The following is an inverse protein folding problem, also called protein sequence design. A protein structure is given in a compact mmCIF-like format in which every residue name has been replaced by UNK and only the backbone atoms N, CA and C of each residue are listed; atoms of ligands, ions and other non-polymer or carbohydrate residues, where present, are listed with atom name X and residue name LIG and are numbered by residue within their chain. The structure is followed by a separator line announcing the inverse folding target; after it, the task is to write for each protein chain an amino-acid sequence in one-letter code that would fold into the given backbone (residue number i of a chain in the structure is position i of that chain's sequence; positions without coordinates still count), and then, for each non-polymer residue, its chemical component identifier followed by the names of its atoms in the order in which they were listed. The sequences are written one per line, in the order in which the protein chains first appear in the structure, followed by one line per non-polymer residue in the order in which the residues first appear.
data_IF_835330659095
#
_entry.id   IF_835330659095
#
_cell.length_a   1.000
_cell.length_b   1.000
_cell.length_c   1.000
_cell.angle_alpha   90.00
_cell.angle_beta   90.00
_cell.angle_gamma   90.00
#
_symmetry.space_group_name_H-M   'P 1'
#
loop_
_entity.id
_entity.type
_entity.pdbx_description
1 polymer ?
#
# COMPACT_ATOMS: atom_id res chain seq x y z
N UNK A 1 -19.80 -1.14 -7.34
CA UNK A 1 -20.68 -2.34 -6.06
C UNK A 1 -20.88 -3.70 -6.44
N UNK A 2 -21.10 -4.25 -7.32
CA UNK A 2 -20.88 -5.70 -7.65
C UNK A 2 -19.31 -6.14 -7.36
N UNK A 3 -18.13 -5.42 -7.55
CA UNK A 3 -16.95 -5.81 -7.15
C UNK A 3 -16.53 -5.73 -6.38
N UNK A 4 -17.08 -5.34 -5.06
CA UNK A 4 -17.07 -5.10 -3.49
C UNK A 4 -17.15 -6.11 -2.98
N UNK A 5 -18.10 -6.87 -3.56
CA UNK A 5 -19.26 -7.79 -3.11
C UNK A 5 -18.26 -9.11 -2.79
N UNK A 6 -17.43 -9.18 -4.62
CA UNK A 6 -16.13 -10.02 -4.63
C UNK A 6 -14.87 -10.56 -3.86
N UNK A 7 -14.61 -9.07 -3.34
CA UNK A 7 -13.26 -9.01 -2.30
C UNK A 7 -13.85 -9.50 -0.55
N UNK A 8 -14.94 -8.89 -0.43
CA UNK A 8 -15.65 -8.71 0.93
C UNK A 8 -15.46 -10.56 1.15
N UNK A 9 -16.26 -11.46 -0.08
CA UNK A 9 -16.52 -12.66 -0.01
C UNK A 9 -15.23 -13.68 -0.04
N UNK A 10 -14.35 -13.02 -0.91
CA UNK A 10 -13.10 -13.64 -0.95
C UNK A 10 -12.37 -13.76 0.62
N UNK A 11 -12.32 -12.99 1.13
CA UNK A 11 -11.69 -12.63 2.87
C UNK A 11 -12.72 -13.01 3.57
N UNK A 12 -13.56 -12.98 3.61
CA UNK A 12 -14.89 -14.07 4.52
C UNK A 12 -14.76 -15.26 4.12
N UNK A 13 -15.02 -15.73 2.54
CA UNK A 13 -14.36 -17.28 2.66
C UNK A 13 -12.92 -18.06 3.33
N UNK A 14 -12.14 -17.21 3.42
CA UNK A 14 -10.72 -17.15 3.91
C UNK A 14 -11.00 -17.45 6.05
N UNK A 15 -11.86 -16.42 5.85
CA UNK A 15 -12.38 -16.48 7.31
C UNK A 15 -13.20 -17.43 7.74
N UNK A 16 -14.04 -17.98 6.95
CA UNK A 16 -15.10 -18.94 7.14
C UNK A 16 -14.62 -20.30 7.38
N UNK A 17 -13.36 -20.78 6.71
CA UNK A 17 -13.13 -21.69 6.41
C UNK A 17 -12.52 -22.64 6.86
N UNK A 18 -11.94 -22.15 8.49
CA UNK A 18 -11.52 -22.40 9.70
C UNK A 18 -13.02 -22.58 10.64
N UNK A 19 -13.63 -23.60 10.36
CA UNK A 19 -14.18 -24.36 12.18
C UNK A 19 -13.53 -23.76 13.08
N UNK A 20 -13.54 -22.84 13.82
CA UNK A 20 -13.06 -22.55 15.02
C UNK A 20 -13.78 -23.65 16.25
N UNK A 21 -13.32 -24.55 15.57
CA UNK A 21 -13.79 -26.29 16.97
C UNK A 21 -12.93 -26.20 17.66
N UNK A 22 -12.76 -25.00 18.31
CA UNK A 22 -12.02 -25.11 19.89
C UNK A 22 -13.06 -25.99 20.69
N UNK A 23 -14.15 -27.04 20.02
CA UNK A 23 -14.37 -27.52 20.78
C UNK A 23 -12.88 -28.86 21.55
N UNK A 24 -12.60 -29.19 22.47
CA UNK A 24 -12.08 -29.92 22.38
C UNK A 24 -13.11 -31.37 22.31
N UNK A 25 -12.92 -32.38 21.72
CA UNK A 25 -13.46 -33.51 21.14
C UNK A 25 -13.55 -34.03 22.84
N UNK A 26 -14.95 -34.20 23.06
CA UNK A 26 -14.60 -35.36 23.91
C UNK A 26 -13.68 -36.80 23.90
N UNK A 27 -13.60 -36.96 22.50
CA UNK A 27 -12.69 -38.14 22.42
C UNK A 27 -10.91 -37.67 22.72
N UNK A 28 -10.56 -36.22 22.69
CA UNK A 28 -9.37 -35.53 23.16
C UNK A 28 -9.40 -36.07 24.69
N UNK A 29 -10.34 -35.66 25.83
CA UNK A 29 -10.17 -35.58 26.70
C UNK A 29 -10.29 -36.96 27.53
N UNK A 30 -11.19 -38.32 26.30
CA UNK A 30 -10.80 -39.34 26.39
C UNK A 30 -9.65 -40.26 26.26
N UNK A 31 -8.91 -39.37 25.14
CA UNK A 31 -8.01 -40.35 25.20
C UNK A 31 -6.50 -40.10 26.24
N UNK A 32 -6.65 -38.69 26.67
CA UNK A 32 -5.45 -38.78 27.82
C UNK A 32 -6.22 -39.38 29.10
N UNK A 33 -7.65 -40.06 28.88
CA UNK A 33 -8.08 -40.48 30.32
C UNK A 33 -7.78 -41.72 30.02
N UNK A 34 -7.57 -42.57 28.79
CA UNK A 34 -7.13 -43.91 28.47
C UNK A 34 -5.57 -44.96 28.77
N UNK A 35 -5.19 -43.66 29.62
CA UNK A 35 -3.88 -44.23 29.62
C UNK A 35 -3.38 -43.67 31.00
N UNK A 36 -4.62 -43.24 31.81
CA UNK A 36 -4.35 -43.32 33.33
C UNK A 36 -4.97 -44.59 33.86
N UNK A 37 -3.91 -44.82 34.83
CA UNK A 37 -4.15 -46.61 34.78
C UNK A 37 -5.58 -47.05 36.32
N UNK A 38 -5.98 -47.82 36.27
CA UNK A 38 -6.91 -48.40 37.22
C UNK A 38 -6.34 -47.84 38.67
N UNK A 39 -5.35 -48.36 38.97
CA UNK A 39 -4.34 -47.77 40.42
C UNK A 39 -4.43 -46.37 40.96
N UNK A 40 -4.56 -45.45 39.29
CA UNK A 40 -3.98 -43.95 39.87
C UNK A 40 -5.52 -43.69 40.35
N UNK A 41 -6.60 -44.14 39.47
CA UNK A 41 -7.81 -43.46 39.78
C UNK A 41 -8.21 -43.98 41.39
N UNK A 42 -7.80 -44.91 42.15
CA UNK A 42 -8.34 -45.08 43.26
C UNK A 42 -7.48 -45.07 44.12
N UNK A 43 -6.26 -43.79 44.00
CA UNK A 43 -5.55 -42.81 45.12
C UNK A 43 -5.91 -41.95 45.31
N UNK A 44 -6.74 -40.96 44.32
CA UNK A 44 -7.06 -39.73 44.12
C UNK A 44 -8.71 -39.60 44.68
N UNK A 45 -8.37 -39.84 46.46
CA UNK A 45 -9.61 -39.73 46.98
C UNK A 45 -10.05 -38.26 47.44
N UNK A 46 -9.03 -37.31 46.47
CA UNK A 46 -9.72 -35.87 46.36
C UNK A 46 -9.77 -35.28 44.93
N UNK A 47 -10.97 -35.39 44.34
CA UNK A 47 -11.00 -34.96 43.29
C UNK A 47 -10.96 -33.22 43.58
N UNK A 48 -9.86 -33.43 42.96
CA UNK A 48 -9.52 -31.97 42.76
C UNK A 48 -10.31 -30.92 42.16
N UNK A 49 -11.10 -30.24 42.81
CA UNK A 49 -12.54 -29.15 42.84
C UNK A 49 -11.90 -28.04 41.60
N UNK A 50 -10.68 -27.74 42.24
CA UNK A 50 -9.84 -27.00 41.31
C UNK A 50 -9.52 -27.27 39.52
N UNK A 51 -9.23 -28.56 39.28
CA UNK A 51 -9.12 -29.33 37.71
C UNK A 51 -10.18 -28.83 37.01
N UNK A 52 -11.53 -28.90 36.92
CA UNK A 52 -12.94 -28.22 37.07
C UNK A 52 -13.20 -26.75 37.05
N UNK A 53 -12.61 -25.76 37.38
CA UNK A 53 -12.87 -24.79 38.03
C UNK A 53 -13.19 -24.01 36.51
N UNK A 54 -14.18 -23.08 35.99
CA UNK A 54 -14.33 -22.58 35.32
C UNK A 54 -13.34 -21.06 34.85
N UNK A 55 -12.96 -21.08 36.21
CA UNK A 55 -11.66 -20.16 36.25
C UNK A 55 -10.03 -20.54 35.55
N UNK A 56 -9.67 -22.07 35.83
CA UNK A 56 -8.99 -22.18 35.52
C UNK A 56 -8.57 -22.50 33.98
N UNK A 57 -9.71 -22.87 33.46
CA UNK A 57 -10.46 -23.16 32.25
C UNK A 57 -10.23 -21.67 31.62
N UNK A 58 -10.77 -20.49 31.77
CA UNK A 58 -10.43 -19.52 31.31
C UNK A 58 -9.23 -18.89 31.34
N UNK A 59 -8.18 -19.36 32.20
CA UNK A 59 -7.26 -18.54 32.30
C UNK A 59 -6.17 -19.79 31.39
N UNK A 60 -6.03 -21.07 31.37
CA UNK A 60 -5.84 -21.74 30.74
C UNK A 60 -6.06 -21.40 29.06
N UNK A 61 -7.23 -21.27 28.59
CA UNK A 61 -7.65 -20.66 27.13
C UNK A 61 -6.96 -19.35 26.75
N UNK A 62 -6.49 -18.15 27.77
CA UNK A 62 -6.35 -17.22 27.81
C UNK A 62 -4.94 -16.79 27.04
N UNK A 63 -4.24 -18.60 28.11
CA UNK A 63 -2.39 -18.27 28.03
C UNK A 63 -1.94 -18.95 26.67
N UNK A 64 -2.82 -20.07 26.10
CA UNK A 64 -2.80 -20.75 24.61
C UNK A 64 -3.50 -19.51 23.76
N UNK A 65 -4.44 -18.71 23.79
CA UNK A 65 -4.56 -17.40 23.16
C UNK A 65 -3.23 -16.71 22.97
N UNK A 66 -2.75 -16.06 23.78
CA UNK A 66 -1.24 -15.63 24.17
C UNK A 66 -0.08 -16.17 23.54
N UNK A 67 -0.06 -17.13 23.44
CA UNK A 67 1.14 -18.22 23.35
C UNK A 67 0.62 -18.42 21.41
N UNK A 68 0.16 -18.10 20.81
CA UNK A 68 -0.90 -18.16 19.62
C UNK A 68 -0.51 -17.73 18.75
N UNK A 69 -0.95 -16.24 19.28
CA UNK A 69 -1.19 -14.70 18.99
C UNK A 69 -0.13 -13.71 19.08
N UNK A 70 0.62 -13.30 18.19
CA UNK A 70 1.24 -12.08 18.54
C UNK A 70 1.36 -11.14 17.93
N UNK A 71 0.66 -10.05 18.93
CA UNK A 71 -0.07 -8.57 18.41
C UNK A 71 1.77 -7.58 18.35
N UNK A 72 1.36 -6.52 17.21
CA UNK A 72 2.32 -5.24 17.30
C UNK A 72 1.89 -4.37 16.83
N UNK A 73 1.29 -3.48 17.57
CA UNK A 73 0.80 -2.45 16.93
C UNK A 73 1.96 -0.66 17.06
N UNK A 74 1.82 0.24 16.40
CA UNK A 74 3.00 1.19 16.30
C UNK A 74 2.17 2.48 15.61
N UNK A 75 2.15 3.33 16.20
CA UNK A 75 1.75 4.39 15.65
C UNK A 75 2.94 5.69 15.39
N UNK A 76 2.33 6.68 14.54
CA UNK A 76 3.66 7.55 14.85
C UNK A 76 3.49 9.04 13.96
N UNK A 77 3.79 9.87 14.50
CA UNK A 77 3.24 11.34 13.98
C UNK A 77 4.75 12.08 13.56
N UNK A 78 4.68 12.58 12.57
CA UNK A 78 5.94 13.53 11.98
C UNK A 78 5.47 14.48 11.16
N UNK A 79 6.28 15.65 11.64
CA UNK A 79 6.53 16.89 11.22
C UNK A 79 7.66 17.33 10.83
N UNK A 80 7.49 18.52 9.40
CA UNK A 80 8.40 19.38 9.81
C UNK A 80 7.63 20.78 9.39
N UNK A 81 8.49 21.92 10.12
CA UNK A 81 8.24 23.29 10.12
C UNK A 81 9.17 24.30 9.12
N UNK A 82 8.69 25.09 8.14
CA UNK A 82 9.80 25.69 7.46
C UNK A 82 8.99 27.31 8.03
N UNK A 83 9.59 27.99 8.63
CA UNK A 83 9.58 29.86 8.98
C UNK A 83 10.65 30.60 8.72
N UNK A 84 10.50 31.40 7.35
CA UNK A 84 10.91 32.40 7.12
C UNK A 84 10.67 34.17 7.18
N UNK A 85 11.18 34.96 7.96
CA UNK A 85 10.57 36.06 8.08
C UNK A 85 10.73 36.81 6.46
N UNK A 86 9.85 38.12 6.32
CA UNK A 86 9.69 38.42 4.75
C UNK A 86 11.27 39.07 4.66
N UNK A 87 11.90 39.99 5.13
CA UNK A 87 13.73 40.30 4.76
C UNK A 87 14.51 38.84 4.27
N UNK A 88 14.07 37.56 4.98
CA UNK A 88 14.83 36.37 4.48
C UNK A 88 14.66 36.25 3.11
N UNK A 89 13.12 35.84 3.18
CA UNK A 89 12.45 35.86 1.77
C UNK A 89 12.73 36.69 0.70
N UNK A 90 12.92 37.68 0.59
CA UNK A 90 13.05 38.90 0.14
C UNK A 90 14.54 38.72 -1.06
N UNK A 91 15.46 38.33 0.11
CA UNK A 91 17.01 38.29 -0.26
C UNK A 91 17.27 36.67 -0.48
N UNK A 92 17.03 35.63 -0.03
CA UNK A 92 17.08 34.25 -0.27
C UNK A 92 16.27 32.97 -0.41
N UNK A 93 14.84 33.91 -0.72
CA UNK A 93 13.76 33.03 -1.44
C UNK A 93 13.30 32.09 -0.01
N UNK A 94 12.68 31.17 -0.43
CA UNK A 94 12.42 30.88 0.36
C UNK A 94 10.41 30.51 0.40
N UNK A 95 9.43 29.74 0.99
CA UNK A 95 8.33 29.28 1.46
C UNK A 95 8.36 28.84 3.00
N UNK A 96 7.34 29.86 3.41
CA UNK A 96 6.80 28.98 4.91
C UNK A 96 6.01 27.83 4.44
N UNK A 97 5.82 26.76 5.05
CA UNK A 97 5.72 25.37 5.00
C UNK A 97 5.76 24.37 6.46
N UNK A 98 4.46 24.01 6.51
CA UNK A 98 4.30 22.70 7.46
C UNK A 98 3.81 21.47 6.83
N UNK A 99 4.93 20.32 6.71
CA UNK A 99 4.45 19.25 6.57
C UNK A 99 4.09 18.33 8.17
N UNK A 100 2.97 17.52 7.87
CA UNK A 100 2.28 16.54 8.82
C UNK A 100 1.96 15.32 8.44
N UNK A 101 2.99 13.83 8.73
CA UNK A 101 2.89 12.49 8.58
C UNK A 101 2.10 12.32 9.29
N UNK A 102 0.91 11.30 9.63
CA UNK A 102 0.66 10.14 10.41
C UNK A 102 0.94 9.37 9.93
N UNK A 103 1.43 8.30 10.48
CA UNK A 103 1.35 6.72 10.86
C UNK A 103 1.08 5.34 11.45
N UNK A 104 0.13 4.39 10.94
CA UNK A 104 -0.33 3.63 11.43
C UNK A 104 0.48 1.88 11.16
N UNK A 105 0.86 1.54 11.84
CA UNK A 105 1.33 -0.04 11.38
C UNK A 105 0.43 -1.23 12.38
N UNK A 106 0.32 -2.47 12.00
CA UNK A 106 -0.61 -3.21 12.59
C UNK A 106 0.13 -4.78 11.88
N UNK A 107 0.56 -5.33 12.97
CA UNK A 107 1.10 -6.96 12.71
C UNK A 107 0.84 -7.62 13.48
N UNK A 108 -0.29 -8.40 12.83
CA UNK A 108 -0.69 -9.89 13.97
C UNK A 108 -0.65 -11.21 13.28
N UNK A 109 0.12 -12.24 14.38
CA UNK A 109 0.78 -13.34 12.94
C UNK A 109 -0.39 -14.47 14.56
N UNK A 110 -1.36 -15.16 13.64
CA UNK A 110 -1.38 -16.72 14.45
C UNK A 110 -0.53 -17.75 13.85
N UNK A 111 -0.29 -18.40 15.27
CA UNK A 111 0.59 -20.17 14.47
C UNK A 111 -0.21 -20.94 15.67
N UNK A 112 -0.68 -21.84 14.52
CA UNK A 112 -1.43 -23.61 15.39
C UNK A 112 -0.39 -24.17 14.66
N UNK A 113 0.05 -25.21 15.20
CA UNK A 113 1.12 -26.25 14.58
C UNK A 113 1.85 -25.61 13.62
N UNK A 114 1.59 -26.24 12.71
CA UNK A 114 2.31 -26.08 10.96
C UNK A 114 1.57 -24.80 10.12
N UNK A 115 0.47 -24.20 10.61
CA UNK A 115 0.01 -23.43 10.15
C UNK A 115 0.12 -22.46 10.91
N UNK A 116 0.52 -21.00 9.79
CA UNK A 116 0.88 -19.68 10.11
C UNK A 116 -0.41 -18.82 9.52
N UNK A 117 -0.74 -17.78 10.39
CA UNK A 117 -1.17 -16.22 9.23
C UNK A 117 -0.59 -15.49 9.68
N UNK A 118 0.16 -14.14 8.79
CA UNK A 118 0.55 -13.06 9.24
C UNK A 118 -0.53 -11.66 8.73
N UNK A 119 -0.74 -11.45 9.56
CA UNK A 119 -1.38 -10.19 9.09
C UNK A 119 -0.79 -8.97 9.09
N UNK A 120 -0.84 -7.80 8.29
CA UNK A 120 -0.56 -6.63 8.51
C UNK A 120 -0.95 -5.66 7.44
N UNK A 121 -1.17 -4.47 8.59
CA UNK A 121 -1.99 -3.08 7.76
C UNK A 121 -0.77 -2.08 8.33
N UNK A 122 -0.53 -1.64 7.13
CA UNK A 122 0.21 -0.07 7.46
C UNK A 122 -0.84 0.69 6.63
N UNK A 123 -0.92 2.01 7.06
CA UNK A 123 -1.27 3.34 6.97
C UNK A 123 -0.25 4.17 6.85
N UNK A 124 -0.51 5.52 5.91
CA UNK A 124 0.53 6.84 6.09
C UNK A 124 -0.71 7.61 5.52
N UNK A 125 -0.84 8.88 6.14
CA UNK A 125 -1.57 9.99 5.70
C UNK A 125 -0.63 11.22 6.20
N UNK A 126 -0.30 11.92 4.91
CA UNK A 126 0.04 13.20 4.81
C UNK A 126 -0.34 14.30 4.18
N UNK A 127 0.09 15.62 4.78
CA UNK A 127 -0.60 17.07 4.00
C UNK A 127 0.43 17.83 4.57
N UNK A 128 0.61 18.50 3.69
CA UNK A 128 1.71 19.92 3.34
C UNK A 128 0.59 21.51 3.10
N UNK A 129 0.96 22.07 3.80
CA UNK A 129 0.34 23.48 4.35
C UNK A 129 1.72 24.31 3.38
N UNK A 130 1.56 24.94 2.22
CA UNK A 130 1.84 25.79 2.38
C UNK A 130 1.47 27.43 1.37
N UNK A 131 2.09 28.24 0.78
CA UNK A 131 1.94 29.71 0.01
C UNK A 131 1.23 29.10 -1.55
N UNK A 132 0.57 29.37 -1.74
CA UNK A 132 0.32 29.40 -3.08
C UNK A 132 -0.93 30.67 -3.85
N UNK A 133 -0.11 30.99 -4.74
CA UNK A 133 -0.33 32.23 -5.41
C UNK A 133 -1.38 31.79 -6.47
N UNK A 134 -2.86 32.61 -6.29
CA UNK A 134 -4.06 32.22 -7.02
C UNK A 134 -4.03 33.75 -7.50
N UNK A 135 -4.42 33.25 -8.92
CA UNK A 135 -5.20 34.82 -9.56
C UNK A 135 -6.37 35.11 -8.94
N UNK A 136 -6.44 36.68 -8.44
CA UNK A 136 -7.59 36.91 -8.17
C UNK A 136 -8.53 37.45 -8.88
N UNK A 137 -9.95 36.76 -9.03
CA UNK A 137 -11.22 36.98 -10.09
C UNK A 137 -11.96 37.12 -9.24
N UNK A 138 -12.36 38.36 -10.12
CA UNK A 138 -13.93 39.37 -9.87
C UNK A 138 -15.17 38.86 -9.77
N UNK A 139 -16.09 39.43 -8.92
CA UNK A 139 -17.44 38.90 -9.12
C UNK A 139 -18.08 38.24 -10.68
N UNK A 140 -17.34 38.93 -11.46
CA UNK A 140 -17.77 38.47 -12.69
C UNK A 140 -17.50 37.34 -13.49
N UNK A 141 -16.06 36.49 -12.37
CA UNK A 141 -15.65 35.48 -12.76
C UNK A 141 -14.75 35.74 -13.62
N UNK A 142 -13.90 36.66 -14.20
CA UNK A 142 -12.76 37.65 -14.94
C UNK A 142 -11.66 37.34 -13.51
N UNK A 143 -10.66 37.50 -14.50
CA UNK A 143 -9.39 37.83 -13.64
C UNK A 143 -9.11 39.04 -13.07
N UNK A 144 -8.68 39.34 -12.45
CA UNK A 144 -8.39 41.26 -12.15
C UNK A 144 -7.16 40.58 -12.55
N UNK A 145 -6.60 42.17 -12.91
CA UNK A 145 -5.49 43.00 -13.33
C UNK A 145 -5.61 44.22 -12.77
N UNK A 146 -4.04 44.73 -12.69
CA UNK A 146 -3.81 45.97 -12.35
C UNK A 146 -3.82 47.11 -13.24
N UNK A 147 -3.76 48.53 -12.51
CA UNK A 147 -3.99 49.25 -13.76
C UNK A 147 -2.80 49.42 -15.00
N UNK A 148 -1.27 48.35 -14.95
CA UNK A 148 -0.69 48.36 -15.73
C UNK A 148 -0.58 46.95 -16.00
N UNK A 149 -2.01 46.17 -16.05
CA UNK A 149 -2.73 45.09 -16.95
C UNK A 149 -1.49 43.63 -16.47
N UNK A 150 -1.13 43.75 -15.07
CA UNK A 150 -0.33 42.64 -14.72
C UNK A 150 -1.55 41.89 -14.26
N UNK A 151 -1.57 40.63 -13.56
CA UNK A 151 -2.28 39.79 -12.83
C UNK A 151 -1.93 39.94 -11.41
N UNK A 152 -3.54 40.34 -10.92
CA UNK A 152 -3.26 40.57 -9.74
C UNK A 152 -3.28 39.38 -8.96
N UNK A 153 -2.49 38.93 -8.06
CA UNK A 153 -2.24 37.46 -7.43
C UNK A 153 -2.37 37.33 -6.21
N UNK A 154 -3.48 36.49 -5.51
CA UNK A 154 -3.55 36.46 -3.92
C UNK A 154 -2.87 35.23 -3.67
N UNK A 155 -1.77 35.32 -2.13
CA UNK A 155 -1.41 34.15 -1.68
C UNK A 155 -1.93 33.64 -0.75
N UNK A 156 -2.57 32.71 -0.70
CA UNK A 156 -3.13 31.79 0.16
C UNK A 156 -2.24 30.67 0.98
N UNK A 157 -2.73 30.14 1.92
CA UNK A 157 -2.09 29.16 2.76
C UNK A 157 -3.05 27.60 2.61
N UNK A 158 -2.49 27.07 1.36
CA UNK A 158 -3.21 25.38 0.99
C UNK A 158 -2.97 24.69 1.58
N UNK A 159 -3.56 23.65 1.64
CA UNK A 159 -3.70 22.50 2.96
C UNK A 159 -3.59 21.42 1.50
N UNK A 160 -2.93 20.47 1.13
CA UNK A 160 -2.59 19.54 0.19
C UNK A 160 -1.60 18.57 0.59
N UNK A 161 -2.54 16.97 -0.24
CA UNK A 161 -1.87 15.33 -0.20
C UNK A 161 -0.62 15.62 -0.41
N UNK A 162 0.36 15.29 0.41
CA UNK A 162 1.93 14.62 -0.19
C UNK A 162 1.69 12.98 0.08
N UNK A 163 1.27 12.65 1.15
CA UNK A 163 1.26 10.86 0.82
C UNK A 163 -0.17 10.42 1.80
N UNK A 164 -0.42 9.66 0.84
CA UNK A 164 -2.03 8.69 1.22
C UNK A 164 -1.48 7.31 0.67
N UNK A 165 -1.29 6.54 1.45
CA UNK A 165 -1.66 5.26 1.25
C UNK A 165 -1.51 4.18 2.46
N UNK A 166 -2.52 3.22 1.92
CA UNK A 166 -2.38 1.72 2.91
C UNK A 166 -2.66 0.74 2.34
N UNK A 167 -1.52 -0.32 3.11
CA UNK A 167 -1.50 -1.53 2.41
C UNK A 167 -1.98 -2.80 3.30
N UNK A 168 -3.09 -3.51 3.02
CA UNK A 168 -3.63 -4.61 3.76
C UNK A 168 -2.34 -5.93 3.26
N UNK A 169 -1.70 -6.58 3.89
CA UNK A 169 -0.98 -8.20 3.63
C UNK A 169 -1.51 -9.07 4.27
N UNK A 170 -1.76 -10.02 4.06
CA UNK A 170 -2.30 -11.41 4.71
C UNK A 170 -1.50 -12.25 3.77
N UNK A 171 -0.90 -13.43 4.72
CA UNK A 171 0.26 -14.57 4.43
C UNK A 171 -0.33 -15.73 5.23
N UNK A 172 -1.64 -16.54 4.65
CA UNK A 172 -1.51 -17.41 5.55
C UNK A 172 -0.59 -18.76 4.60
N UNK A 173 0.35 -19.63 5.61
CA UNK A 173 1.27 -20.29 5.25
C UNK A 173 1.34 -21.36 6.33
N UNK A 174 2.02 -22.65 5.31
CA UNK A 174 2.25 -24.12 5.65
C UNK A 174 3.51 -24.53 6.27
N UNK A 175 4.29 -24.71 7.40
CA UNK A 175 5.39 -25.34 7.21
C UNK A 175 5.56 -26.71 6.65
N UNK A 176 6.73 -26.82 5.82
CA UNK A 176 6.82 -27.83 5.08
C UNK A 176 8.05 -28.80 5.37
N UNK A 177 8.65 -27.92 5.40
CA UNK A 177 10.29 -28.30 6.22
C UNK A 177 11.13 -26.89 6.49
N UNK A 178 12.01 -27.46 7.51
CA UNK A 178 12.97 -26.34 7.96
C UNK A 178 13.05 -25.12 7.10
N UNK A 179 12.43 -24.03 7.63
CA UNK A 179 13.03 -22.72 6.87
C UNK A 179 12.07 -22.80 5.88
N UNK A 180 11.32 -23.42 5.53
CA UNK A 180 10.35 -23.43 4.25
C UNK A 180 9.08 -23.80 4.42
N UNK A 181 7.98 -22.86 3.97
CA UNK A 181 6.67 -22.71 3.82
C UNK A 181 5.82 -22.49 2.44
N UNK A 182 5.13 -23.34 2.25
CA UNK A 182 4.20 -22.92 1.25
C UNK A 182 3.01 -21.95 1.68
N UNK A 183 2.45 -21.69 0.89
CA UNK A 183 1.36 -20.70 1.16
C UNK A 183 0.83 -19.49 -0.06
N UNK A 184 0.01 -18.60 0.30
CA UNK A 184 -0.21 -17.75 -0.05
C UNK A 184 0.12 -16.05 0.07
N UNK A 185 0.47 -14.99 -0.79
CA UNK A 185 0.45 -13.65 0.25
C UNK A 185 -0.79 -12.97 -0.87
N UNK A 186 -1.38 -12.27 0.05
CA UNK A 186 -2.76 -11.56 -0.44
C UNK A 186 -2.10 -9.76 -0.29
N UNK A 187 -1.78 -8.90 -1.35
CA UNK A 187 -1.82 -7.32 -0.63
C UNK A 187 -2.77 -6.83 -1.52
N UNK A 188 -3.18 -5.98 -0.78
CA UNK A 188 -4.18 -4.70 -1.07
C UNK A 188 -3.63 -3.22 -1.31
N UNK A 189 -3.48 -2.77 -1.97
CA UNK A 189 -3.04 -1.28 -1.96
C UNK A 189 -4.17 -0.40 -2.49
N UNK A 190 -4.64 0.76 -1.71
CA UNK A 190 -4.78 1.69 -2.17
C UNK A 190 -4.72 3.62 -1.23
N UNK A 191 -5.25 4.20 -1.59
CA UNK A 191 -5.13 5.53 -1.03
C UNK A 191 -6.74 5.54 0.01
N UNK A 192 -6.99 6.81 0.76
CA UNK A 192 -8.22 7.41 1.82
C UNK A 192 -8.43 8.07 1.17
N UNK A 193 -8.27 9.12 0.61
CA UNK A 193 -8.67 10.66 0.48
C UNK A 193 -8.08 10.85 -1.29
N UNK A 194 -9.14 11.68 -1.72
CA UNK A 194 -8.95 12.45 -3.24
C UNK A 194 -7.13 12.82 -3.22
N UNK A 195 -6.98 13.06 -4.11
CA UNK A 195 -5.32 13.80 -4.58
C UNK A 195 -5.93 14.95 -5.36
N UNK A 196 -5.18 15.36 -5.56
CA UNK A 196 -5.59 16.84 -6.92
C UNK A 196 -3.99 17.22 -7.80
N UNK A 197 -4.24 17.51 -9.07
CA UNK A 197 -3.06 18.08 -9.97
C UNK A 197 -2.87 19.46 -9.56
N UNK A 198 -3.20 19.99 -9.38
CA UNK A 198 -3.16 21.55 -8.68
C UNK A 198 -3.05 21.46 -7.28
N UNK A 199 -2.26 22.33 -6.82
CA UNK A 199 -2.31 22.86 -5.56
C UNK A 199 -3.60 23.99 -5.31
N UNK A 200 -3.80 24.09 -5.85
CA UNK A 200 -4.47 25.93 -5.81
C UNK A 200 -6.05 25.65 -6.21
N UNK A 201 -6.28 24.63 -7.13
CA UNK A 201 -7.42 24.33 -7.45
C UNK A 201 -7.59 22.54 -7.28
N UNK A 202 -8.08 22.37 -6.06
CA UNK A 202 -9.23 21.18 -5.43
C UNK A 202 -10.08 20.74 -6.38
N UNK A 203 -10.50 20.94 -6.82
CA UNK A 203 -11.75 20.43 -7.81
C UNK A 203 -11.41 19.40 -8.29
N UNK A 204 -12.87 18.77 -8.63
CA UNK A 204 -13.17 17.82 -8.96
C UNK A 204 -12.46 17.13 -10.66
N UNK A 205 -12.68 18.43 -11.64
CA UNK A 205 -12.06 18.52 -12.71
C UNK A 205 -9.79 18.33 -12.79
N UNK A 206 -9.49 18.62 -11.71
CA UNK A 206 -7.98 18.30 -11.24
C UNK A 206 -7.92 17.09 -10.27
N UNK A 207 -8.93 15.98 -9.96
CA UNK A 207 -8.93 15.04 -9.26
C UNK A 207 -7.65 14.07 -9.99
N UNK A 208 -6.80 13.37 -9.46
CA UNK A 208 -5.91 13.02 -9.42
C UNK A 208 -6.08 11.32 -8.97
N UNK A 209 -6.85 11.31 -7.81
CA UNK A 209 -6.41 10.11 -7.09
C UNK A 209 -7.24 10.11 -6.05
N UNK A 210 -8.20 8.51 -5.87
CA UNK A 210 -9.11 8.31 -4.78
C UNK A 210 -9.08 7.10 -4.41
N UNK A 211 -9.63 6.39 -2.95
CA UNK A 211 -9.84 5.43 -3.04
C UNK A 211 -10.42 4.75 -4.21
N UNK A 212 -10.00 3.22 -3.96
CA UNK A 212 -9.97 2.30 -5.65
C UNK A 212 -9.68 3.25 -6.35
N UNK A 213 -8.54 4.05 -6.88
CA UNK A 213 -8.34 5.13 -7.91
C UNK A 213 -6.80 5.54 -7.90
N UNK A 214 -5.58 4.48 -8.25
CA UNK A 214 -5.81 3.39 -7.98
C UNK A 214 -5.89 2.55 -6.94
N UNK A 215 -6.42 1.24 -7.45
CA UNK A 215 -6.34 0.42 -6.03
C UNK A 215 -6.06 -1.20 -6.85
N UNK A 216 -4.41 -1.60 -6.11
CA UNK A 216 -3.93 -2.99 -6.84
C UNK A 216 -4.39 -3.76 -5.02
N UNK A 217 -4.31 -4.89 -6.13
CA UNK A 217 -4.66 -6.38 -5.50
C UNK A 217 -3.59 -7.68 -6.27
N UNK A 218 -2.44 -8.10 -5.22
CA UNK A 218 -1.43 -8.67 -5.51
C UNK A 218 -1.82 -9.83 -4.92
N UNK A 219 -2.34 -11.12 -5.57
CA UNK A 219 -2.51 -12.56 -5.59
C UNK A 219 -0.94 -13.68 -5.66
N UNK A 220 -0.58 -14.61 -4.80
CA UNK A 220 0.46 -15.07 -5.24
C UNK A 220 0.38 -16.51 -4.57
N UNK A 221 0.43 -17.20 -4.68
CA UNK A 221 0.54 -18.92 -4.34
C UNK A 221 2.03 -19.34 -4.90
N UNK A 222 3.08 -19.29 -3.71
CA UNK A 222 4.12 -20.49 -3.70
C UNK A 222 5.12 -20.88 -2.61
N UNK A 223 6.19 -20.98 -2.76
CA UNK A 223 7.21 -21.35 -1.54
C UNK A 223 7.83 -19.97 -0.92
N UNK A 224 8.09 -20.10 0.64
CA UNK A 224 8.74 -18.97 0.96
C UNK A 224 9.83 -19.68 1.92
N UNK A 225 11.04 -19.45 1.52
CA UNK A 225 12.06 -19.63 2.22
C UNK A 225 12.44 -18.37 3.30
N UNK A 226 12.77 -19.28 4.60
CA UNK A 226 13.30 -18.02 5.70
C UNK A 226 14.73 -17.77 6.37
N UNK A 227 15.85 -17.50 6.16
CA UNK A 227 17.19 -17.98 6.12
C UNK A 227 17.32 -18.10 7.87
N UNK A 228 17.36 -19.22 8.45
CA UNK A 228 17.81 -19.34 10.19
C UNK A 228 19.24 -18.26 10.44
N UNK A 229 19.47 -17.52 9.68
CA UNK A 229 20.87 -17.17 10.15
C UNK A 229 19.99 -15.51 10.85
N UNK A 230 20.09 -15.30 11.92
CA UNK A 230 20.19 -13.84 12.48
C UNK A 230 20.48 -12.64 12.27
N UNK A 231 21.91 -13.20 11.59
CA UNK A 231 23.04 -11.86 11.30
C UNK A 231 22.95 -11.63 9.78
N UNK A 232 21.62 -12.34 9.13
CA UNK A 232 21.55 -12.04 7.89
C UNK A 232 20.03 -12.37 7.33
N UNK A 233 18.70 -12.04 7.54
CA UNK A 233 17.56 -12.32 7.94
C UNK A 233 16.59 -11.84 6.43
N UNK A 234 17.39 -13.20 5.67
CA UNK A 234 16.76 -12.79 4.55
C UNK A 234 15.37 -13.92 4.57
N UNK A 235 14.39 -13.34 3.56
CA UNK A 235 12.98 -14.05 3.12
C UNK A 235 12.51 -13.88 1.87
N UNK A 236 13.05 -14.94 1.18
CA UNK A 236 12.68 -14.66 -0.37
C UNK A 236 11.23 -15.79 -0.67
N UNK A 237 10.24 -15.15 -1.58
CA UNK A 237 9.41 -15.90 -1.72
C UNK A 237 9.30 -15.64 -3.20
N UNK A 238 8.87 -17.05 -3.62
CA UNK A 238 8.98 -17.83 -5.05
C UNK A 238 6.97 -18.40 -5.44
N UNK A 239 6.81 -17.13 -6.24
CA UNK A 239 5.33 -17.31 -6.41
C UNK A 239 5.40 -17.71 -7.89
N UNK A 240 5.29 -19.04 -8.68
CA UNK A 240 4.94 -19.92 -9.99
C UNK A 240 3.64 -19.13 -10.69
N UNK A 241 2.27 -18.97 -9.52
CA UNK A 241 1.13 -18.49 -9.47
C UNK A 241 1.08 -17.02 -9.21
N UNK A 242 0.72 -15.71 -9.51
CA UNK A 242 0.27 -14.81 -9.38
C UNK A 242 -0.72 -14.22 -9.94
N UNK A 243 -1.42 -13.40 -9.43
CA UNK A 243 -2.37 -12.50 -9.68
C UNK A 243 -2.16 -10.85 -9.45
N UNK A 244 -2.36 -9.99 -10.30
CA UNK A 244 -2.11 -8.71 -10.16
C UNK A 244 -3.59 -8.20 -11.13
N UNK A 245 -4.19 -7.62 -9.95
CA UNK A 245 -5.07 -7.03 -10.29
C UNK A 245 -5.56 -5.19 -10.16
N UNK A 246 -5.59 -4.09 -10.97
CA UNK A 246 -5.37 -3.06 -10.87
C UNK A 246 -6.76 -2.32 -10.98
N UNK A 247 -7.38 -1.69 -9.86
CA UNK A 247 -8.22 -0.93 -9.94
C UNK A 247 -8.29 0.62 -10.17
N UNK A 248 -9.57 1.26 -10.72
CA UNK A 248 -9.80 2.69 -10.94
C UNK A 248 -11.39 3.23 -11.43
N UNK A 249 -11.82 2.86 -10.17
CA UNK A 249 -13.19 2.98 -9.78
C UNK A 249 -14.21 4.10 -10.64
N UNK A 250 -13.08 5.36 -9.90
CA UNK A 250 -13.65 6.72 -10.42
C UNK A 250 -13.97 7.13 -12.29
N UNK A 251 -14.33 7.45 -12.51
CA UNK A 251 -15.02 7.86 -14.36
C UNK A 251 -14.10 8.73 -14.52
N UNK A 252 -13.93 10.30 -13.60
CA UNK A 252 -13.12 11.26 -13.55
C UNK A 252 -11.89 11.09 -13.92
N UNK A 253 -11.36 10.28 -13.24
CA UNK A 253 -9.89 10.02 -13.36
C UNK A 253 -9.70 8.80 -14.72
N UNK A 254 -10.60 8.21 -14.87
CA UNK A 254 -10.12 7.12 -15.80
C UNK A 254 -10.68 7.84 -17.05
N UNK A 255 -11.49 8.77 -17.57
CA UNK A 255 -11.82 9.36 -18.55
C UNK A 255 -11.45 10.46 -18.38
N UNK A 256 -10.20 10.92 -18.92
CA UNK A 256 -9.52 12.14 -19.10
C UNK A 256 -10.69 13.34 -19.63
N UNK A 257 -10.92 14.69 -18.74
CA UNK A 257 -11.79 15.99 -19.20
C UNK A 257 -10.71 16.52 -20.21
N UNK A 258 -11.73 17.10 -20.96
CA UNK A 258 -11.34 17.44 -22.32
C UNK A 258 -10.77 18.87 -21.71
N UNK A 259 -10.06 19.80 -22.42
CA UNK A 259 -9.66 21.26 -22.17
C UNK A 259 -11.17 21.56 -22.91
N UNK A 260 -11.57 23.17 -21.94
CA UNK A 260 -12.67 23.83 -21.77
C UNK A 260 -11.96 24.16 -22.96
N UNK A 261 -12.82 24.66 -24.25
CA UNK A 261 -12.48 25.34 -25.40
C UNK A 261 -13.30 26.79 -24.86
N UNK A 262 -12.68 28.09 -24.87
CA UNK A 262 -13.39 28.70 -25.25
C UNK A 262 -13.80 29.57 -26.40
N UNK A 263 -14.79 29.21 -26.81
CA UNK A 263 -14.73 30.20 -27.97
C UNK A 263 -14.75 31.25 -28.64
N UNK A 264 -14.92 32.25 -29.84
CA UNK A 264 -14.37 33.16 -29.62
C UNK A 264 -15.65 34.34 -29.61
N UNK A 265 -16.64 33.83 -28.62
CA UNK A 265 -17.43 34.24 -28.06
C UNK A 265 -17.50 34.29 -26.78
N UNK A 266 -16.54 33.61 -25.88
CA UNK A 266 -16.23 33.60 -24.55
C UNK A 266 -17.00 32.59 -23.96
N UNK A 267 -17.86 31.61 -24.49
CA UNK A 267 -18.43 30.86 -24.32
C UNK A 267 -18.12 29.58 -23.99
N UNK A 268 -17.56 28.97 -22.94
CA UNK A 268 -17.22 27.69 -22.63
C UNK A 268 -18.14 26.55 -23.67
N UNK A 269 -17.26 25.99 -24.50
CA UNK A 269 -17.96 24.83 -24.85
C UNK A 269 -17.47 23.69 -24.22
N UNK A 270 -18.70 22.84 -23.63
CA UNK A 270 -18.11 21.47 -22.97
C UNK A 270 -17.66 20.41 -24.07
N UNK A 271 -16.03 20.06 -24.05
CA UNK A 271 -15.63 19.50 -24.82
C UNK A 271 -15.65 17.95 -24.76
N UNK A 272 -15.40 17.16 -25.36
CA UNK A 272 -15.68 15.10 -25.71
C UNK A 272 -15.18 14.97 -24.82
N UNK A 273 -15.56 13.91 -23.78
CA UNK A 273 -14.49 13.17 -22.46
C UNK A 273 -13.61 12.32 -23.42
N UNK A 274 -12.49 12.12 -23.14
CA UNK A 274 -11.85 10.94 -24.14
C UNK A 274 -10.90 10.34 -22.84
N UNK A 275 -10.97 9.10 -23.31
CA UNK A 275 -10.49 8.05 -22.68
C UNK A 275 -9.10 8.69 -21.87
N UNK A 276 -8.49 8.22 -21.16
CA UNK A 276 -7.53 8.75 -20.20
C UNK A 276 -6.16 7.37 -19.93
N UNK A 277 -6.79 6.29 -20.02
CA UNK A 277 -5.83 5.11 -20.22
C UNK A 277 -5.16 4.87 -19.07
N UNK A 278 -5.99 5.42 -17.74
CA UNK A 278 -4.50 5.56 -16.65
C UNK A 278 -4.58 4.16 -16.48
N UNK A 279 -3.34 3.70 -15.43
CA UNK A 279 -3.32 2.74 -14.75
C UNK A 279 -3.08 1.66 -15.91
N UNK A 280 -3.22 1.46 -16.99
CA UNK A 280 -2.40 0.69 -17.74
C UNK A 280 -4.07 -0.29 -18.22
N UNK A 281 -5.41 0.23 -17.65
CA UNK A 281 -6.58 -0.30 -18.53
C UNK A 281 -7.08 0.51 -19.83
N UNK A 282 -7.10 -0.48 -20.88
CA UNK A 282 -7.04 -0.17 -21.84
C UNK A 282 -8.53 -0.17 -22.88
N UNK A 283 -8.91 -0.32 -21.72
CA UNK A 283 -10.05 -0.41 -22.31
C UNK A 283 -11.50 1.35 -21.39
N UNK A 284 -11.44 1.93 -22.32
CA UNK A 284 -12.44 2.89 -21.48
C UNK A 284 -13.67 2.58 -20.78
N UNK A 285 -14.38 1.47 -21.10
CA UNK A 285 -15.88 1.01 -20.35
C UNK A 285 -14.94 0.09 -18.98
N UNK A 286 -13.92 -0.75 -18.80
CA UNK A 286 -13.40 -1.49 -17.78
C UNK A 286 -13.05 -0.48 -17.01
N UNK A 287 -13.41 -0.72 -15.37
CA UNK A 287 -12.96 -0.07 -13.91
C UNK A 287 -11.75 -0.72 -13.57
N UNK A 288 -11.56 -2.01 -13.94
CA UNK A 288 -10.17 -2.85 -13.82
C UNK A 288 -9.66 -3.65 -14.55
N UNK A 289 -8.28 -3.72 -14.21
CA UNK A 289 -7.40 -4.52 -15.33
C UNK A 289 -7.02 -6.12 -14.51
N UNK A 290 -6.60 -7.13 -15.16
CA UNK A 290 -5.98 -8.67 -14.13
C UNK A 290 -5.34 -8.96 -15.03
N UNK A 291 -4.35 -9.44 -14.08
CA UNK A 291 -2.56 -10.03 -15.25
C UNK A 291 -2.65 -11.17 -14.29
N UNK A 292 -2.73 -12.29 -15.03
CA UNK A 292 -2.10 -13.64 -14.55
C UNK A 292 -0.58 -13.81 -14.79
N UNK A 293 0.48 -14.43 -13.66
CA UNK A 293 1.84 -14.54 -13.85
C UNK A 293 2.65 -15.35 -12.70
N UNK A 294 3.87 -14.95 -12.74
CA UNK A 294 4.63 -15.41 -11.73
C UNK A 294 5.29 -14.06 -10.77
N UNK A 295 5.76 -14.34 -9.66
CA UNK A 295 6.25 -13.09 -8.83
C UNK A 295 7.25 -14.18 -7.96
N UNK A 296 8.37 -12.92 -7.58
CA UNK A 296 9.22 -13.16 -6.33
C UNK A 296 9.46 -12.04 -5.74
N UNK A 297 9.29 -12.18 -4.27
CA UNK A 297 9.89 -11.44 -3.29
C UNK A 297 10.75 -11.85 -2.80
N UNK A 298 12.40 -10.53 -2.33
CA UNK A 298 12.81 -10.55 -1.63
C UNK A 298 12.60 -9.79 -0.43
N UNK A 299 12.43 -10.09 0.87
CA UNK A 299 12.78 -9.14 1.96
C UNK A 299 13.73 -9.20 2.94
N UNK A 300 14.52 -8.52 3.59
CA UNK A 300 15.53 -8.08 4.39
C UNK A 300 15.45 -7.40 5.65
N UNK A 301 15.24 -7.13 6.88
CA UNK A 301 14.83 -6.56 7.58
C UNK A 301 15.84 -6.92 9.05
N UNK A 302 16.29 -5.87 9.41
CA UNK A 302 17.73 -6.64 10.22
C UNK A 302 17.91 -5.07 11.33
N UNK A 303 17.80 -5.42 12.78
CA UNK A 303 18.21 -4.48 13.89
C UNK A 303 19.90 -4.32 13.54
N UNK A 304 20.06 -3.28 14.02
CA UNK A 304 22.25 -3.13 14.06
C UNK A 304 21.85 -2.47 15.63
N UNK A 305 23.29 -2.55 16.47
CA UNK A 305 23.68 -2.11 17.62
C UNK A 305 22.87 -2.95 18.79
N UNK A 306 23.31 -2.58 19.96
CA UNK A 306 22.85 -3.28 21.16
C UNK A 306 21.88 -2.74 21.97
N UNK A 307 21.96 -1.71 21.72
CA UNK A 307 20.48 -0.98 21.78
C UNK A 307 19.12 -1.09 20.61
N UNK A 308 19.59 -1.18 19.45
CA UNK A 308 18.42 -1.56 18.44
C UNK A 308 17.76 0.23 17.70
N UNK A 309 18.86 0.69 17.77
CA UNK A 309 19.32 2.20 17.40
C UNK A 309 19.03 2.39 15.85
N UNK A 310 19.49 1.34 15.18
CA UNK A 310 19.05 0.89 13.75
C UNK A 310 18.55 0.15 13.24
N UNK A 311 17.52 0.27 12.14
CA UNK A 311 16.96 -0.84 11.53
C UNK A 311 16.93 -0.40 10.06
N UNK A 312 17.14 -1.15 9.52
CA UNK A 312 17.21 -1.42 8.06
C UNK A 312 16.57 -2.78 7.35
N UNK A 313 15.30 -2.53 6.62
CA UNK A 313 14.27 -2.88 6.07
C UNK A 313 14.47 -2.31 4.55
N UNK A 314 14.66 -3.80 3.54
CA UNK A 314 15.03 -3.48 2.29
C UNK A 314 13.53 -4.96 1.30
N UNK A 315 12.67 -3.92 0.85
CA UNK A 315 11.78 -5.31 -0.13
C UNK A 315 12.08 -5.33 -1.74
N UNK A 316 12.43 -5.94 -2.21
CA UNK A 316 12.37 -5.89 -3.87
C UNK A 316 11.36 -7.13 -4.35
N UNK A 317 9.95 -6.55 -5.00
CA UNK A 317 9.44 -7.12 -5.53
C UNK A 317 9.35 -7.05 -6.95
N UNK A 318 9.00 -7.94 -7.62
CA UNK A 318 8.79 -8.76 -8.94
C UNK A 318 7.50 -9.49 -9.51
N UNK A 319 6.77 -9.04 -10.45
CA UNK A 319 5.69 -9.69 -10.94
C UNK A 319 6.62 -9.35 -12.76
N UNK A 320 5.81 -10.80 -13.60
CA UNK A 320 5.87 -11.12 -14.53
C UNK A 320 4.49 -11.43 -15.30
N UNK A 321 3.75 -10.73 -15.90
CA UNK A 321 2.29 -11.40 -16.62
C UNK A 321 2.56 -12.04 -17.70
N UNK A 322 2.22 -13.21 -17.85
CA UNK A 322 2.56 -14.03 -18.91
C UNK A 322 1.03 -13.98 -19.42
N UNK A 323 -0.05 -13.77 -18.74
CA UNK A 323 -1.60 -13.70 -19.21
C UNK A 323 -1.76 -12.64 -18.93
N UNK A 324 -1.87 -11.14 -19.90
CA UNK A 324 -2.64 -10.33 -19.30
C UNK A 324 -3.36 -9.53 -20.69
N UNK A 325 -4.22 -8.66 -20.13
CA UNK A 325 -5.14 -7.68 -21.38
C UNK A 325 -4.68 -6.99 -22.23
N UNK A 326 -3.00 -6.69 -21.75
CA UNK A 326 -2.34 -5.71 -22.41
C UNK A 326 -2.16 -6.08 -23.89
N UNK A 327 -2.74 -5.28 -24.81
CA UNK A 327 -2.36 -5.46 -26.25
C UNK A 327 -1.23 -6.11 -26.65
N UNK A 328 -0.98 -6.88 -27.67
CA UNK A 328 0.22 -7.49 -28.37
C UNK A 328 0.75 -6.81 -29.36
N UNK A 329 0.47 -5.92 -30.06
CA UNK A 329 0.72 -5.08 -30.99
C UNK A 329 1.36 -4.11 -30.90
N UNK A 330 2.55 -3.70 -31.91
CA UNK A 330 3.05 -2.50 -31.63
C UNK A 330 4.30 -2.22 -31.11
N UNK A 331 5.28 -3.66 -30.55
CA UNK A 331 6.13 -4.40 -29.78
C UNK A 331 7.21 -3.95 -30.47
N UNK A 332 8.45 -2.85 -30.19
CA UNK A 332 9.26 -2.42 -30.05
C UNK A 332 10.43 -2.85 -29.04
N UNK A 333 11.38 -3.96 -29.59
CA UNK A 333 12.40 -4.30 -28.16
C UNK A 333 13.13 -3.43 -28.17
N UNK A 334 13.71 -2.44 -28.81
CA UNK A 334 14.45 -1.29 -29.26
C UNK A 334 13.84 -0.08 -27.82
N UNK A 335 14.90 0.20 -26.37
CA UNK A 335 14.09 0.99 -25.88
C UNK A 335 13.93 2.25 -26.31
N UNK A 336 15.03 3.10 -26.86
CA UNK A 336 15.08 4.01 -27.43
C UNK A 336 14.05 5.02 -28.44
N UNK A 337 13.87 3.91 -29.40
CA UNK A 337 13.16 3.85 -30.32
C UNK A 337 11.62 3.91 -29.55
N UNK A 338 11.12 2.61 -28.71
CA UNK A 338 10.00 2.68 -27.95
C UNK A 338 9.83 3.81 -27.24
N UNK A 339 10.57 4.61 -26.41
CA UNK A 339 10.54 5.75 -26.16
C UNK A 339 9.99 6.83 -26.96
N UNK A 340 10.61 7.15 -27.65
CA UNK A 340 10.18 8.06 -29.18
C UNK A 340 8.76 7.92 -29.54
N UNK A 341 8.62 6.38 -29.83
CA UNK A 341 6.73 6.35 -30.67
C UNK A 341 6.13 6.33 -29.40
N UNK A 342 6.66 6.28 -27.86
CA UNK A 342 5.46 6.08 -27.33
C UNK A 342 5.14 8.04 -26.75
N UNK A 343 6.14 8.56 -26.75
CA UNK A 343 6.07 10.27 -26.63
C UNK A 343 5.32 10.83 -27.97
N UNK A 344 5.78 10.50 -28.62
CA UNK A 344 5.11 10.71 -30.17
C UNK A 344 3.35 10.14 -30.22
N UNK A 345 3.05 9.51 -29.69
CA UNK A 345 2.11 8.77 -29.60
C UNK A 345 1.20 9.16 -28.41
N UNK A 346 1.98 9.56 -27.46
CA UNK A 346 1.37 10.50 -25.92
C UNK A 346 0.74 11.73 -26.72
N UNK A 347 1.68 12.57 -27.30
CA UNK A 347 1.33 13.95 -27.97
C UNK A 347 0.62 14.07 -29.04
N UNK A 348 -0.23 13.24 -29.41
CA UNK A 348 -1.33 12.71 -30.36
C UNK A 348 -2.73 13.19 -29.81
N UNK A 349 -3.01 14.04 -30.41
CA UNK A 349 -4.55 14.58 -29.08
C UNK A 349 -5.67 13.68 -29.59
N UNK A 350 -6.29 12.97 -30.73
CA UNK A 350 -6.48 11.84 -30.60
C UNK A 350 -6.10 10.39 -30.68
N UNK A 351 -5.51 9.86 -29.40
CA UNK A 351 -4.77 8.59 -29.10
C UNK A 351 -5.37 6.90 -29.52
N UNK A 352 -5.29 6.92 -30.43
CA UNK A 352 -5.85 4.89 -30.48
C UNK A 352 -4.94 4.05 -29.72
N UNK A 353 -5.64 3.34 -29.26
CA UNK A 353 -5.20 2.65 -28.26
C UNK A 353 -4.31 1.50 -29.11
N UNK A 354 -4.84 1.13 -30.24
CA UNK A 354 -4.56 0.11 -31.17
C UNK A 354 -3.22 0.33 -31.87
N UNK A 355 -2.73 1.89 -31.90
CA UNK A 355 -1.93 2.28 -32.43
C UNK A 355 -0.53 2.35 -31.15
N UNK A 356 -0.66 2.30 -29.70
CA UNK A 356 0.21 2.89 -28.55
C UNK A 356 1.21 1.52 -28.46
N UNK A 357 2.37 1.75 -28.55
CA UNK A 357 3.65 1.08 -28.84
C UNK A 357 3.73 0.32 -27.33
N UNK A 358 4.16 -0.96 -27.31
CA UNK A 358 4.40 -1.59 -26.06
C UNK A 358 6.00 -2.02 -26.17
N UNK A 359 6.45 -2.37 -25.11
CA UNK A 359 7.33 -3.57 -25.23
C UNK A 359 7.55 -4.73 -25.04
N UNK A 360 8.19 -5.44 -25.49
CA UNK A 360 8.17 -7.04 -25.66
C UNK A 360 7.85 -7.76 -24.05
N UNK A 361 8.72 -7.12 -23.07
CA UNK A 361 8.69 -7.61 -21.46
C UNK A 361 8.67 -6.44 -20.83
N UNK A 362 7.97 -6.32 -19.48
CA UNK A 362 7.48 -5.28 -19.28
C UNK A 362 7.13 -5.89 -17.50
N UNK A 363 8.25 -6.35 -16.55
CA UNK A 363 7.86 -6.88 -15.72
C UNK A 363 7.46 -5.44 -14.82
N UNK A 364 6.25 -5.85 -13.92
CA UNK A 364 6.19 -4.87 -12.18
C UNK A 364 7.89 -5.14 -11.18
N UNK A 365 8.19 -3.81 -10.97
CA UNK A 365 9.47 -4.07 -10.37
C UNK A 365 9.00 -2.86 -8.93
N UNK A 366 9.15 -3.62 -7.78
CA UNK A 366 9.21 -2.32 -7.04
C UNK A 366 10.48 -2.74 -5.50
N UNK A 367 11.09 -1.30 -5.32
CA UNK A 367 12.39 -1.80 -4.63
C UNK A 367 12.06 -0.65 -3.38
N UNK A 368 11.37 -1.19 -2.09
CA UNK A 368 11.27 -0.28 -0.94
C UNK A 368 12.71 -0.49 0.00
N UNK A 369 13.39 0.29 -0.08
CA UNK A 369 14.24 0.93 1.10
C UNK A 369 13.64 1.69 2.22
N UNK A 370 14.11 1.41 3.56
CA UNK A 370 13.97 2.27 4.64
C UNK A 370 14.79 1.81 5.32
N UNK A 371 15.29 2.88 6.41
CA UNK A 371 16.56 3.26 7.14
C UNK A 371 15.62 4.06 8.66
N UNK A 372 15.77 2.96 10.01
CA UNK A 372 15.03 3.53 10.63
C UNK A 372 16.23 4.01 11.88
N UNK A 373 16.37 5.08 12.19
CA UNK A 373 17.25 5.50 13.30
C UNK A 373 16.39 5.96 14.25
N UNK A 374 16.79 5.46 15.72
CA UNK A 374 15.85 5.76 16.59
C UNK A 374 17.23 6.64 17.44
N UNK A 375 17.33 7.71 17.73
CA UNK A 375 17.77 8.81 18.26
C UNK A 375 17.08 8.77 20.49
N UNK A 376 16.24 8.33 20.48
CA UNK A 376 15.85 8.13 22.01
C UNK A 376 14.53 6.93 21.66
N UNK A 377 13.58 6.67 22.91
CA UNK A 377 12.60 5.86 23.03
C UNK A 377 11.31 5.99 21.79
N UNK A 378 10.87 7.27 21.81
CA UNK A 378 9.89 8.16 21.06
C UNK A 378 10.16 8.72 19.71
N UNK A 379 11.57 9.37 19.83
CA UNK A 379 12.12 9.92 18.53
C UNK A 379 12.87 9.31 17.65
N UNK A 380 12.12 9.36 16.51
CA UNK A 380 13.15 8.52 15.30
C UNK A 380 13.31 9.31 14.32
N UNK A 381 14.20 8.92 13.21
CA UNK A 381 14.43 9.61 11.95
C UNK A 381 14.34 8.65 11.12
N UNK A 382 13.37 8.08 10.30
CA UNK A 382 12.89 7.74 9.09
C UNK A 382 13.63 8.21 7.70
N UNK A 383 14.67 7.35 6.98
CA UNK A 383 14.85 7.58 5.49
C UNK A 383 14.00 6.73 4.71
N UNK A 384 13.57 6.45 3.83
CA UNK A 384 12.60 5.98 3.39
C UNK A 384 13.13 6.22 1.30
N UNK A 385 13.52 5.38 0.45
CA UNK A 385 13.88 4.98 -0.70
C UNK A 385 12.66 3.95 -1.42
N UNK A 386 12.24 4.66 -2.37
CA UNK A 386 11.11 3.62 -3.07
C UNK A 386 11.40 3.67 -4.85
N UNK A 387 11.88 2.52 -5.51
CA UNK A 387 11.93 2.77 -6.79
C UNK A 387 10.56 2.17 -7.21
N UNK A 388 9.74 2.32 -8.12
CA UNK A 388 8.92 1.46 -8.64
C UNK A 388 8.67 1.66 -10.65
N UNK A 389 8.43 0.56 -10.91
CA UNK A 389 8.41 0.40 -12.35
C UNK A 389 6.95 -0.47 -12.95
N UNK A 390 6.32 0.31 -13.14
CA UNK A 390 4.33 -0.05 -13.80
C UNK A 390 4.33 0.11 -14.65
N UNK A 391 4.86 -0.04 -15.99
CA UNK A 391 4.05 0.29 -17.61
C UNK A 391 3.04 0.87 -17.41
N UNK A 392 1.85 0.11 -16.32
CA UNK A 392 0.49 0.56 -16.46
C UNK A 392 0.12 2.37 -15.97
N UNK A 393 1.15 2.74 -15.01
CA UNK A 393 1.33 3.83 -14.57
C UNK A 393 2.40 4.92 -15.42
N UNK A 394 3.88 4.25 -15.54
CA UNK A 394 4.16 5.18 -16.16
C UNK A 394 5.08 4.25 -17.52
N UNK A 395 5.27 4.73 -18.22
CA UNK A 395 6.81 3.90 -18.97
C UNK A 395 8.14 4.59 -17.93
N UNK A 396 8.20 5.46 -17.52
CA UNK A 396 9.82 5.47 -16.87
C UNK A 396 9.74 5.09 -15.68
N UNK A 397 10.97 4.79 -14.84
CA UNK A 397 10.92 4.59 -13.12
C UNK A 397 10.38 5.61 -12.58
N UNK A 398 9.99 5.12 -11.98
CA UNK A 398 9.11 6.12 -10.62
C UNK A 398 10.23 6.11 -9.56
N UNK A 399 10.51 7.03 -8.78
CA UNK A 399 11.90 7.20 -7.70
C UNK A 399 10.96 8.17 -6.22
N UNK A 400 11.07 7.40 -5.37
CA UNK A 400 10.58 8.96 -4.57
C UNK A 400 11.57 8.42 -3.12
N UNK A 401 12.05 9.51 -2.51
CA UNK A 401 13.10 9.90 -1.49
C UNK A 401 12.56 10.58 -0.52
N UNK A 402 12.32 9.89 0.93
CA UNK A 402 11.68 10.77 1.99
C UNK A 402 12.40 10.62 2.85
N UNK A 403 12.78 11.79 3.38
CA UNK A 403 13.69 11.94 5.58
C UNK A 403 12.33 12.61 6.06
N UNK A 404 12.31 11.95 7.17
CA UNK A 404 11.11 12.52 8.01
C UNK A 404 11.51 11.75 9.60
N UNK A 405 11.64 12.80 10.48
CA UNK A 405 11.77 12.78 12.02
C UNK A 405 10.36 13.01 12.47
N UNK A 406 10.33 12.47 13.87
CA UNK A 406 9.32 12.70 14.52
C UNK A 406 9.38 11.58 15.54
N UNK A 407 7.62 11.65 16.18
CA UNK A 407 7.62 10.79 17.29
C UNK A 407 6.90 9.33 16.94
N UNK A 408 7.60 8.23 17.48
CA UNK A 408 6.95 7.05 17.13
C UNK A 408 7.02 6.27 18.49
N UNK A 409 5.87 5.72 18.36
CA UNK A 409 5.26 4.33 19.47
C UNK A 409 5.18 2.98 18.87
N UNK A 410 5.47 2.26 19.52
CA UNK A 410 5.51 0.84 19.07
C UNK A 410 4.91 0.06 20.81
N UNK A 411 3.18 -0.57 20.75
CA UNK A 411 3.12 -1.42 21.78
C UNK A 411 3.14 -3.25 21.20
N UNK A 412 3.96 -3.96 21.84
CA UNK A 412 4.03 -5.28 21.72
C UNK A 412 3.40 -5.89 22.92
N UNK A 413 2.70 -7.13 22.59
CA UNK A 413 1.66 -8.03 23.19
C UNK A 413 3.02 -9.24 23.96
N UNK A 414 4.26 -9.06 23.25
CA UNK A 414 5.46 -10.09 23.95
C UNK A 414 6.46 -9.52 24.07
#
# INVERSE_FOLDING_TARGET
MKHFYLILTLASLVGASVPVSAQISIDEVNAERRNVTFRDRLKSTSVDADYFSLARYKAERAAIRKERNYLELGGGLQGTLTSYNDPWISVSGGDNSIALVATFNLRHIFKKNLFSIETKFNAKLGYNRMKVETQRVGPDGKPMVDESGNKIMDSEGVWFKNQDEFVIWVNPAFEMAKNWTYGSILQFRSQFVNGYKSRSEQEKKHLKSKFMTPGYLDISLGITYKSPQKKFPITVNMSPLALNATFAENDWIRRRQVEERVDSEGKKTETEIKPAYNYGIEDPDKTSKYEGGSSIQIDFDRTFGKTGFLRYRTTLYSFYGWITDIGQKNKISDYTKFRHAYEEWDKTANKDIKDKPRLPIHPIARWENTLDIKATKYLSTTLSFQLYYNRAQNVDVQTRTLLSVGLTYTFKNK
#
